data_IF_749796687885
#
_entry.id   IF_749796687885
#
_cell.length_a   1.000
_cell.length_b   1.000
_cell.length_c   1.000
_cell.angle_alpha   90.00
_cell.angle_beta   90.00
_cell.angle_gamma   90.00
#
_symmetry.space_group_name_H-M   'P 1'
#
loop_
_entity.id
_entity.type
_entity.pdbx_description
1 polymer ?
#
# COMPACT_ATOMS: atom_id res chain seq x y z
N UNK A 1 35.35 -9.42 41.23
CA UNK A 1 34.69 -7.88 41.23
C UNK A 1 34.81 -7.74 39.78
N UNK A 2 35.88 -8.89 38.66
CA UNK A 2 35.51 -8.34 37.34
C UNK A 2 34.65 -9.18 36.61
N UNK A 3 33.90 -10.38 37.11
CA UNK A 3 32.95 -11.30 36.36
C UNK A 3 31.69 -10.20 36.19
N UNK A 4 31.14 -9.87 37.40
CA UNK A 4 29.71 -8.91 37.15
C UNK A 4 29.45 -8.02 36.45
N UNK A 5 30.53 -7.07 35.88
CA UNK A 5 30.79 -5.92 35.39
C UNK A 5 30.70 -6.58 33.57
N UNK A 6 30.89 -8.10 33.52
CA UNK A 6 30.69 -8.75 31.94
C UNK A 6 29.25 -8.74 31.84
N UNK A 7 28.71 -9.39 32.79
CA UNK A 7 27.20 -10.21 32.52
C UNK A 7 26.46 -8.99 32.30
N UNK A 8 26.37 -7.96 32.95
CA UNK A 8 25.61 -6.08 32.59
C UNK A 8 25.62 -5.49 31.55
N UNK A 9 27.04 -5.79 30.44
CA UNK A 9 27.29 -5.80 29.28
C UNK A 9 26.44 -6.59 28.49
N UNK A 10 26.25 -7.81 28.69
CA UNK A 10 25.64 -8.43 27.99
C UNK A 10 24.12 -8.61 27.45
N UNK A 11 23.66 -8.17 28.91
CA UNK A 11 22.45 -8.01 28.82
C UNK A 11 21.41 -7.14 28.42
N UNK A 12 22.44 -5.65 28.65
CA UNK A 12 22.05 -4.36 27.73
C UNK A 12 22.25 -4.63 26.09
N UNK A 13 22.95 -5.33 25.86
CA UNK A 13 23.13 -5.12 24.01
C UNK A 13 21.90 -6.23 23.62
N UNK A 14 21.70 -7.01 24.26
CA UNK A 14 20.20 -7.88 23.84
C UNK A 14 19.21 -7.26 23.69
N UNK A 15 18.84 -5.90 24.65
CA UNK A 15 17.70 -5.34 24.27
C UNK A 15 17.79 -3.98 23.13
N UNK A 16 18.65 -3.72 23.04
CA UNK A 16 18.64 -3.31 21.28
C UNK A 16 18.32 -4.20 20.19
N UNK A 17 18.15 -4.93 20.21
CA UNK A 17 17.57 -5.89 18.94
C UNK A 17 16.53 -5.96 18.52
N UNK A 18 15.63 -5.23 19.77
CA UNK A 18 14.25 -5.46 19.86
C UNK A 18 13.62 -3.95 18.98
N UNK A 19 13.76 -3.89 17.97
CA UNK A 19 12.99 -2.70 17.28
C UNK A 19 13.66 -1.83 16.60
N UNK A 20 14.33 -1.77 15.31
CA UNK A 20 14.51 -0.55 14.00
C UNK A 20 14.05 -1.21 13.24
N UNK A 21 13.13 -1.40 13.07
CA UNK A 21 12.15 -2.02 11.61
C UNK A 21 11.41 -0.77 11.47
N UNK A 22 11.45 0.44 11.10
CA UNK A 22 10.26 1.57 11.10
C UNK A 22 9.36 0.80 9.94
N UNK A 23 8.42 0.54 10.75
CA UNK A 23 7.24 -0.43 9.79
C UNK A 23 7.06 0.57 8.57
N UNK A 24 6.90 -0.63 7.17
CA UNK A 24 6.70 -0.01 6.51
C UNK A 24 5.71 0.46 5.79
N UNK A 25 4.40 0.02 6.56
CA UNK A 25 3.47 0.62 6.16
C UNK A 25 3.00 1.91 6.61
N UNK A 26 3.67 2.21 8.02
CA UNK A 26 3.69 3.41 8.99
C UNK A 26 4.39 4.78 7.40
N UNK A 27 3.17 5.67 7.45
CA UNK A 27 3.62 6.74 6.43
C UNK A 27 2.62 6.98 5.73
N UNK A 28 2.82 8.54 5.26
CA UNK A 28 1.81 9.29 3.73
C UNK A 28 2.18 8.99 2.74
N UNK A 29 1.04 8.56 1.99
CA UNK A 29 1.29 8.04 0.95
C UNK A 29 -0.02 8.55 -0.16
N UNK A 30 0.63 9.17 -0.94
CA UNK A 30 -0.53 9.90 -2.28
C UNK A 30 -0.35 9.10 -3.76
N UNK A 31 -1.71 8.93 -4.11
CA UNK A 31 -2.20 8.64 -5.09
C UNK A 31 -0.68 8.27 -6.27
N UNK A 32 -0.42 7.12 -7.03
CA UNK A 32 0.68 7.34 -7.95
C UNK A 32 -0.06 7.21 -9.17
N UNK A 33 -0.77 7.95 -9.87
CA UNK A 33 -1.50 7.79 -10.94
C UNK A 33 -0.91 7.47 -12.35
N UNK A 34 0.52 7.65 -12.41
CA UNK A 34 1.54 7.13 -13.64
C UNK A 34 1.25 5.46 -13.67
N UNK A 35 2.20 5.34 -12.73
CA UNK A 35 2.43 4.07 -11.94
C UNK A 35 1.08 3.44 -11.93
N UNK A 36 0.27 3.55 -11.93
CA UNK A 36 -1.71 2.65 -10.94
C UNK A 36 -1.39 2.95 -12.69
N UNK A 37 -1.56 3.71 -13.85
CA UNK A 37 -2.11 3.26 -15.36
C UNK A 37 -0.99 2.62 -16.27
N UNK A 38 0.49 2.57 -15.86
CA UNK A 38 1.66 1.88 -16.40
C UNK A 38 0.68 0.23 -15.95
N UNK A 39 0.78 0.37 -14.86
CA UNK A 39 0.50 -1.06 -14.40
C UNK A 39 -1.20 -1.97 -15.04
N UNK A 40 -1.67 -1.17 -15.18
CA UNK A 40 -3.14 -1.52 -16.00
C UNK A 40 -3.08 -1.64 -17.55
N UNK A 41 -1.89 -1.71 -18.17
CA UNK A 41 -1.74 -1.23 -19.57
C UNK A 41 -1.16 -2.57 -19.83
N UNK A 42 -2.55 -3.45 -20.60
CA UNK A 42 -1.53 -4.94 -21.13
C UNK A 42 -0.17 -4.77 -22.11
N UNK A 43 0.58 -5.62 -21.89
CA UNK A 43 1.61 -5.54 -22.77
C UNK A 43 1.11 -6.02 -24.17
N UNK A 44 1.84 -4.79 -25.42
CA UNK A 44 1.04 -4.53 -27.00
C UNK A 44 1.72 -5.64 -27.25
N UNK A 45 0.85 -6.70 -27.28
CA UNK A 45 0.54 -7.93 -27.95
C UNK A 45 0.17 -7.59 -29.66
N UNK A 46 1.13 -7.65 -30.45
CA UNK A 46 1.01 -7.48 -31.60
C UNK A 46 -0.12 -8.08 -32.55
N UNK A 47 -0.68 -9.48 -32.30
CA UNK A 47 -1.52 -10.30 -32.89
C UNK A 47 -2.55 -9.62 -32.42
N UNK A 48 -3.08 -8.67 -31.08
CA UNK A 48 -4.52 -8.66 -30.19
C UNK A 48 -5.36 -7.29 -31.28
N UNK A 49 -4.79 -7.31 -32.62
CA UNK A 49 -5.33 -6.38 -33.42
C UNK A 49 -6.30 -6.89 -34.06
N UNK A 50 -7.89 -6.18 -33.69
CA UNK A 50 -9.15 -5.53 -34.68
C UNK A 50 -10.28 -5.75 -33.83
N UNK A 51 -10.64 -6.37 -33.01
CA UNK A 51 -12.07 -5.98 -31.88
C UNK A 51 -11.89 -6.17 -30.54
N UNK A 52 -10.80 -7.47 -30.13
CA UNK A 52 -10.50 -7.59 -28.94
C UNK A 52 -10.11 -6.38 -28.42
N UNK A 53 -9.38 -5.35 -28.64
CA UNK A 53 -8.23 -4.39 -28.28
C UNK A 53 -9.22 -2.74 -28.56
N UNK A 54 -10.28 -2.93 -28.89
CA UNK A 54 -11.36 -2.10 -28.45
C UNK A 54 -12.49 -2.10 -27.64
N UNK A 55 -12.63 -3.38 -26.89
CA UNK A 55 -12.83 -3.18 -25.52
C UNK A 55 -12.44 -3.56 -24.43
N UNK A 56 -11.03 -4.08 -24.81
CA UNK A 56 -9.67 -3.89 -23.27
C UNK A 56 -9.51 -2.16 -23.16
N UNK A 57 -9.84 -1.64 -24.18
CA UNK A 57 -9.46 -0.34 -24.44
C UNK A 57 -10.67 0.53 -23.51
N UNK A 58 -12.08 0.21 -23.95
CA UNK A 58 -12.78 0.71 -23.37
C UNK A 58 -13.29 0.34 -22.06
N UNK A 59 -12.89 -0.96 -21.03
CA UNK A 59 -12.98 -1.38 -20.26
C UNK A 59 -11.52 -0.28 -19.20
N UNK A 60 -10.30 -0.32 -19.48
CA UNK A 60 -9.11 0.48 -19.72
C UNK A 60 -10.14 1.47 -19.48
N UNK A 61 -10.53 2.04 -20.03
CA UNK A 61 -10.83 3.79 -19.90
C UNK A 61 -11.73 4.08 -18.93
N UNK A 62 -12.48 2.72 -18.31
CA UNK A 62 -13.82 3.33 -17.51
C UNK A 62 -13.29 2.82 -16.54
N UNK A 63 -12.27 2.31 -15.96
CA UNK A 63 -11.88 1.50 -14.32
C UNK A 63 -11.01 3.05 -14.36
N UNK A 64 -10.21 3.53 -15.31
CA UNK A 64 -9.20 4.29 -14.80
C UNK A 64 -10.15 5.61 -14.38
N UNK A 65 -11.16 5.90 -15.51
CA UNK A 65 -11.92 7.09 -14.74
C UNK A 65 -12.46 7.24 -13.20
N UNK A 66 -12.70 5.29 -13.07
CA UNK A 66 -12.91 5.41 -12.06
C UNK A 66 -12.69 5.61 -10.72
N UNK A 67 -11.15 4.75 -11.11
CA UNK A 67 -10.13 4.91 -10.02
C UNK A 67 -9.72 6.76 -10.01
N UNK A 68 -9.36 7.29 -10.65
CA UNK A 68 -9.12 8.86 -10.55
C UNK A 68 -10.69 9.47 -9.72
N UNK A 69 -11.74 9.10 -10.18
CA UNK A 69 -12.89 10.04 -9.70
C UNK A 69 -12.57 9.20 -7.71
N UNK A 70 -11.68 8.87 -7.64
CA UNK A 70 -11.81 7.66 -6.29
C UNK A 70 -10.74 8.31 -5.39
N UNK A 71 -9.57 7.85 -6.29
CA UNK A 71 -8.05 8.45 -5.54
C UNK A 71 -7.54 9.45 -5.92
N UNK A 72 -7.72 10.30 -6.92
CA UNK A 72 -7.41 11.67 -7.43
C UNK A 72 -7.44 12.98 -6.23
N UNK A 73 -6.37 13.41 -5.53
CA UNK A 73 -6.04 14.24 -4.40
C UNK A 73 -6.23 13.34 -3.22
N UNK A 74 -6.52 12.51 -3.35
CA UNK A 74 -6.12 11.64 -1.89
C UNK A 74 -4.86 11.36 -1.72
N UNK A 75 -4.39 11.54 -0.46
CA UNK A 75 -3.64 10.97 0.79
C UNK A 75 -3.94 10.01 1.64
N UNK A 76 -3.57 8.94 1.89
CA UNK A 76 -3.54 8.08 2.85
C UNK A 76 -2.39 8.13 4.01
N UNK A 77 -2.69 8.22 5.14
CA UNK A 77 -1.70 8.07 5.94
C UNK A 77 -2.16 6.82 6.37
N UNK A 78 -1.33 5.86 7.13
CA UNK A 78 -1.50 4.91 7.82
C UNK A 78 -0.50 5.14 9.37
N UNK A 79 -1.22 5.43 10.56
CA UNK A 79 -0.53 4.85 12.00
C UNK A 79 -0.32 3.59 12.48
N UNK A 80 0.17 3.50 13.90
CA UNK A 80 -0.40 2.26 13.91
C UNK A 80 -1.17 1.50 14.11
N UNK A 81 -2.28 2.55 14.38
CA UNK A 81 -4.15 1.81 14.74
C UNK A 81 -4.58 2.23 13.38
N UNK A 82 -4.75 3.23 13.20
CA UNK A 82 -5.61 3.72 12.17
C UNK A 82 -5.03 4.33 10.67
N UNK A 83 -6.23 4.19 9.83
CA UNK A 83 -5.72 4.54 8.60
C UNK A 83 -6.58 5.66 8.20
N UNK A 84 -5.76 7.17 8.09
CA UNK A 84 -6.62 8.74 7.48
C UNK A 84 -6.63 8.91 5.93
N UNK A 85 -7.72 8.88 5.66
CA UNK A 85 -8.25 9.08 4.36
C UNK A 85 -8.47 10.61 4.01
N UNK A 86 -7.61 11.31 3.69
CA UNK A 86 -7.71 12.70 3.19
C UNK A 86 -7.97 13.33 1.78
N UNK A 87 -9.05 13.71 1.68
CA UNK A 87 -9.25 13.84 0.53
C UNK A 87 -9.61 15.96 0.18
N UNK A 88 -9.45 16.76 -0.45
CA UNK A 88 -9.57 17.77 -0.38
C UNK A 88 -9.77 18.81 0.44
N UNK A 89 -9.03 18.39 2.07
CA UNK A 89 -9.56 18.98 3.32
C UNK A 89 -10.14 18.01 3.90
N UNK A 90 -10.79 17.19 3.50
CA UNK A 90 -12.03 16.36 3.90
C UNK A 90 -11.19 15.08 4.68
N UNK A 91 -10.98 15.02 5.55
CA UNK A 91 -10.69 13.64 5.95
C UNK A 91 -11.72 12.70 6.89
N UNK A 92 -11.25 11.53 6.10
CA UNK A 92 -11.75 9.88 7.55
C UNK A 92 -11.06 9.41 7.95
N UNK A 93 -10.90 9.05 9.45
CA UNK A 93 -10.26 7.84 9.73
C UNK A 93 -10.81 6.44 10.16
N UNK A 94 -10.49 5.23 9.89
CA UNK A 94 -10.99 4.17 9.91
C UNK A 94 -9.86 3.01 10.79
N UNK A 95 -10.42 2.88 11.55
CA UNK A 95 -9.24 1.64 12.30
C UNK A 95 -9.00 0.38 11.16
N UNK A 96 -7.58 -0.12 11.55
CA UNK A 96 -7.18 -1.04 10.98
C UNK A 96 -6.29 -2.24 11.72
N UNK A 97 -5.99 -3.67 11.58
CA UNK A 97 -5.64 -4.22 12.14
C UNK A 97 -5.03 -5.42 10.92
N UNK A 98 -3.43 -5.64 11.05
CA UNK A 98 -2.64 -6.92 10.70
C UNK A 98 -3.36 -7.71 10.85
N UNK A 99 -3.98 -8.88 9.73
CA UNK A 99 -4.70 -10.03 9.80
C UNK A 99 -3.38 -10.76 9.99
N UNK A 100 -2.83 -10.17 8.23
CA UNK A 100 -1.77 -11.55 7.96
C UNK A 100 -0.46 -10.96 7.54
N UNK A 101 0.26 -11.72 8.01
CA UNK A 101 2.00 -11.11 7.81
C UNK A 101 2.19 -12.27 6.12
N UNK A 102 2.08 -11.87 5.29
CA UNK A 102 2.45 -13.18 3.78
C UNK A 102 4.04 -13.21 3.66
N UNK A 103 4.38 -12.04 3.80
CA UNK A 103 6.28 -12.04 3.32
C UNK A 103 6.80 -10.47 3.97
N UNK A 104 7.42 -10.57 4.22
CA UNK A 104 8.68 -9.00 4.41
C UNK A 104 8.03 -7.54 3.63
N UNK A 105 7.25 -7.90 2.43
CA UNK A 105 6.71 -6.63 1.59
C UNK A 105 5.45 -6.86 1.13
N UNK A 106 4.48 -8.11 1.89
CA UNK A 106 2.73 -8.41 1.57
C UNK A 106 2.26 -8.51 3.49
N UNK A 107 1.25 -7.35 3.06
CA UNK A 107 0.63 -7.75 4.18
C UNK A 107 -0.77 -7.36 3.88
N UNK A 108 -2.38 -8.69 4.58
CA UNK A 108 -3.18 -8.39 4.53
C UNK A 108 -3.42 -7.57 5.98
N UNK A 109 -4.78 -6.53 5.75
CA UNK A 109 -5.22 -5.49 6.75
C UNK A 109 -6.31 -5.93 6.45
N UNK A 110 -7.26 -5.90 7.33
CA UNK A 110 -8.69 -5.73 7.66
C UNK A 110 -9.11 -4.57 8.36
N UNK A 111 -9.53 -3.79 7.75
CA UNK A 111 -10.50 -2.00 8.18
C UNK A 111 -11.68 -2.62 9.47
N UNK A 112 -12.42 -1.60 10.19
CA UNK A 112 -12.84 -2.21 11.45
C UNK A 112 -14.49 -1.98 10.79
N UNK A 113 -14.98 -1.44 9.52
CA UNK A 113 -16.00 -1.68 8.56
C UNK A 113 -16.38 -3.59 7.64
N UNK A 114 -15.15 -3.88 8.27
CA UNK A 114 -15.04 -5.81 8.18
C UNK A 114 -14.37 -5.40 6.32
N UNK A 115 -13.81 -4.42 5.49
CA UNK A 115 -12.86 -4.58 4.68
C UNK A 115 -11.93 -5.40 4.01
N UNK A 116 -11.52 -5.88 3.91
CA UNK A 116 -9.66 -6.88 3.89
C UNK A 116 -9.40 -6.30 2.74
N UNK A 117 -8.25 -5.92 2.36
CA UNK A 117 -6.98 -5.17 1.61
C UNK A 117 -5.72 -6.00 1.69
N UNK A 118 -5.28 -6.16 0.59
CA UNK A 118 -3.91 -7.31 1.00
C UNK A 118 -2.70 -5.51 0.09
N UNK A 119 -1.79 -5.22 0.72
CA UNK A 119 -0.86 -4.27 1.11
C UNK A 119 0.27 -4.66 0.45
N UNK A 120 1.09 -3.99 -0.48
CA UNK A 120 2.31 -4.44 -0.51
C UNK A 120 3.62 -3.66 -0.84
N UNK A 121 4.81 -3.86 -0.20
CA UNK A 121 5.22 -3.07 -0.50
C UNK A 121 5.97 -3.01 -1.52
N UNK A 122 6.45 -1.81 -2.61
CA UNK A 122 7.59 -1.38 -3.54
C UNK A 122 8.89 -0.89 -3.68
N UNK A 123 9.22 -0.63 -4.44
CA UNK A 123 10.60 0.02 -4.48
C UNK A 123 10.03 1.50 -4.00
N UNK A 124 9.32 2.16 -4.32
CA UNK A 124 9.54 3.42 -4.32
C UNK A 124 7.97 3.95 -3.35
N UNK A 125 7.43 2.95 -3.12
CA UNK A 125 5.82 3.01 -2.03
C UNK A 125 5.10 1.89 -1.66
N UNK A 126 3.82 1.85 -2.33
CA UNK A 126 2.87 0.89 -1.79
C UNK A 126 2.09 0.68 -2.87
N UNK A 127 1.65 -0.82 -3.28
CA UNK A 127 0.67 -1.29 -4.22
C UNK A 127 -0.45 -1.93 -3.03
N UNK A 128 -1.74 -1.22 -3.05
CA UNK A 128 -3.01 -1.64 -2.50
C UNK A 128 -3.65 -2.72 -3.89
N UNK A 129 -4.31 -3.90 -3.37
CA UNK A 129 -5.35 -4.21 -4.16
C UNK A 129 -6.54 -3.95 -3.81
N UNK A 130 -7.47 -3.69 -4.71
CA UNK A 130 -8.54 -3.42 -4.78
C UNK A 130 -9.35 -4.70 -5.04
N UNK A 131 -10.30 -4.91 -3.85
CA UNK A 131 -11.36 -6.22 -4.14
C UNK A 131 -12.52 -5.62 -4.93
N UNK A 132 -13.10 -5.99 -5.81
CA UNK A 132 -14.27 -5.40 -6.83
C UNK A 132 -14.49 -6.22 -7.63
N UNK A 133 -15.64 -5.58 -8.49
CA UNK A 133 -15.34 -6.54 -10.03
C UNK A 133 -14.52 -6.87 -10.72
N UNK A 134 -13.76 -6.63 -10.36
CA UNK A 134 -12.29 -6.57 -10.96
C UNK A 134 -10.99 -6.28 -9.88
N UNK A 135 -9.90 -7.14 -9.92
CA UNK A 135 -8.92 -7.38 -9.30
C UNK A 135 -7.59 -6.11 -10.06
N UNK A 136 -7.42 -5.48 -9.06
CA UNK A 136 -6.77 -3.79 -9.72
C UNK A 136 -5.66 -3.81 -8.42
N UNK A 137 -4.17 -3.57 -8.77
CA UNK A 137 -3.40 -2.94 -8.03
C UNK A 137 -3.47 -1.32 -8.50
N UNK A 138 -3.38 -0.52 -6.88
CA UNK A 138 -3.37 1.25 -7.09
C UNK A 138 -2.28 0.82 -6.22
N UNK A 139 -1.45 2.09 -6.93
CA UNK A 139 0.17 2.29 -6.07
C UNK A 139 0.14 3.98 -5.71
N UNK A 140 0.90 3.40 -5.21
CA UNK A 140 1.08 4.76 -4.03
C UNK A 140 2.19 5.39 -3.89
N UNK A 141 2.85 6.53 -4.13
CA UNK A 141 4.24 6.94 -3.70
C UNK A 141 3.85 8.08 -2.11
N UNK A 142 5.48 7.52 -1.64
CA UNK A 142 5.41 8.89 -0.32
C UNK A 142 5.78 10.37 -0.54
N UNK A 143 4.51 11.01 0.43
CA UNK A 143 4.57 12.31 0.14
C UNK A 143 5.85 12.87 0.61
N UNK A 144 6.38 13.70 -0.06
CA UNK A 144 7.74 14.37 0.44
C UNK A 144 7.22 15.59 1.60
N UNK A 145 8.24 15.07 2.77
CA UNK A 145 7.99 16.06 3.72
C UNK A 145 8.41 17.15 3.70
#
# INVERSE_FOLDING_TARGET
MRLILQFAALITLSLTLSGCGKDWLIGKWEFDKERTLDAMTPPEDPETNNLLSGVVSGLQRGLSQLLFTQFDGVTIEYTKNEMRRTKNGVGEAIGYKVIEEVDEKTRVIQYDDGDIVTVQRVEDGLKSLMMGEHKVWVYFKPVAN
#
